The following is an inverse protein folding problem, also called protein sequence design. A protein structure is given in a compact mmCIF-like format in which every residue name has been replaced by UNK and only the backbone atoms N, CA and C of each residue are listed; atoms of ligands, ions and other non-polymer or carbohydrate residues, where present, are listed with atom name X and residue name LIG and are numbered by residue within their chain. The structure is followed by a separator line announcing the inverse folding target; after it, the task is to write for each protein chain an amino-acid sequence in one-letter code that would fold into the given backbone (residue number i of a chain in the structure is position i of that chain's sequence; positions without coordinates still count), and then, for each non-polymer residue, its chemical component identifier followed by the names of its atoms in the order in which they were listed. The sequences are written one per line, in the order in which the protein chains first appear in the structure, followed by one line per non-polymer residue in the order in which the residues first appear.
data_IF_992829624030
#
_entry.id   IF_992829624030
#
_cell.length_a   1.000
_cell.length_b   1.000
_cell.length_c   1.000
_cell.angle_alpha   90.00
_cell.angle_beta   90.00
_cell.angle_gamma   90.00
#
_symmetry.space_group_name_H-M   'P 1'
#
loop_
_entity.id
_entity.type
_entity.pdbx_description
1 polymer ?
#
# COMPACT_ATOMS: atom_id res chain seq x y z
N UNK A 1 3.60 20.64 -39.30
CA UNK A 1 4.76 20.39 -39.22
C UNK A 1 5.00 21.56 -38.03
N UNK A 2 4.40 21.25 -36.38
CA UNK A 2 5.44 22.29 -35.68
C UNK A 2 6.41 21.38 -35.10
N UNK A 3 7.29 22.07 -35.05
CA UNK A 3 8.94 22.32 -34.96
C UNK A 3 8.98 21.69 -33.20
N UNK A 4 9.27 20.23 -32.97
CA UNK A 4 9.66 19.75 -31.76
C UNK A 4 11.32 19.88 -31.57
N UNK A 5 11.75 20.72 -31.18
CA UNK A 5 13.46 21.23 -30.91
C UNK A 5 13.07 21.89 -29.46
N UNK A 6 12.71 20.85 -28.22
CA UNK A 6 12.72 21.06 -27.03
C UNK A 6 12.74 19.78 -26.31
N UNK A 7 13.66 18.33 -26.55
CA UNK A 7 13.90 17.39 -25.53
C UNK A 7 14.36 17.68 -24.33
N UNK A 8 13.76 18.22 -23.57
CA UNK A 8 13.77 18.26 -22.14
C UNK A 8 12.76 16.74 -21.74
N UNK A 9 12.92 16.16 -22.18
CA UNK A 9 10.93 15.43 -21.37
C UNK A 9 10.82 15.61 -20.24
N UNK A 10 9.31 16.31 -20.30
CA UNK A 10 8.47 15.92 -19.33
C UNK A 10 8.98 14.58 -18.70
N UNK A 11 9.58 13.99 -17.55
CA UNK A 11 9.86 13.00 -16.63
C UNK A 11 8.44 12.16 -16.44
N UNK A 12 7.22 12.66 -16.58
CA UNK A 12 5.87 12.28 -16.41
C UNK A 12 5.61 11.64 -17.99
N UNK A 13 5.82 12.40 -18.81
CA UNK A 13 5.77 11.65 -20.65
C UNK A 13 6.32 10.57 -21.11
N UNK A 14 7.55 10.45 -20.35
CA UNK A 14 8.62 9.26 -20.49
C UNK A 14 7.65 8.08 -19.82
N UNK A 15 7.55 8.08 -18.27
CA UNK A 15 6.90 7.00 -17.71
C UNK A 15 5.63 6.57 -18.48
N UNK A 16 5.10 7.71 -18.99
CA UNK A 16 3.62 7.11 -19.80
C UNK A 16 4.22 6.35 -21.26
N UNK A 17 5.08 6.85 -21.96
CA UNK A 17 5.84 6.02 -23.20
C UNK A 17 5.95 4.60 -23.29
N UNK A 18 7.20 4.78 -22.04
CA UNK A 18 7.69 3.29 -21.25
C UNK A 18 6.32 2.51 -21.18
N UNK A 19 5.19 2.87 -20.45
CA UNK A 19 4.47 2.00 -19.89
C UNK A 19 3.36 1.37 -21.11
N UNK A 20 3.40 2.31 -22.17
CA UNK A 20 2.37 2.01 -23.27
C UNK A 20 3.40 1.19 -24.03
N UNK A 21 4.50 1.30 -24.27
CA UNK A 21 5.39 0.55 -24.92
C UNK A 21 5.77 -1.06 -24.33
N UNK A 22 6.30 -1.19 -23.26
CA UNK A 22 5.89 -2.58 -22.41
C UNK A 22 4.38 -3.13 -22.60
N UNK A 23 3.41 -2.26 -22.22
CA UNK A 23 1.86 -2.74 -22.35
C UNK A 23 1.55 -3.53 -23.91
N UNK A 24 2.22 -2.91 -24.85
CA UNK A 24 1.64 -3.24 -26.55
C UNK A 24 2.83 -4.40 -26.53
N UNK A 25 3.93 -4.54 -25.83
CA UNK A 25 4.96 -5.76 -26.00
C UNK A 25 3.73 -6.86 -25.57
N UNK A 26 3.35 -6.84 -24.47
CA UNK A 26 2.36 -7.78 -24.00
C UNK A 26 0.92 -8.23 -24.49
N UNK A 27 0.83 -7.15 -25.82
CA UNK A 27 -0.58 -7.59 -26.50
C UNK A 27 -1.45 -6.82 -25.92
N UNK A 28 -1.65 -6.10 -24.79
CA UNK A 28 -2.60 -5.18 -24.49
C UNK A 28 -2.73 -3.75 -25.05
N UNK A 29 -4.44 -3.66 -25.77
CA UNK A 29 -4.75 -2.72 -26.16
C UNK A 29 -5.17 -1.36 -24.97
N UNK A 30 -5.37 -1.23 -24.13
CA UNK A 30 -5.98 -0.62 -23.49
C UNK A 30 -5.11 -0.02 -21.91
N UNK A 31 -5.25 0.34 -21.24
CA UNK A 31 -3.94 0.78 -20.29
C UNK A 31 -5.18 2.06 -19.36
N UNK A 32 -5.08 2.02 -18.61
CA UNK A 32 -5.51 2.47 -16.90
C UNK A 32 -4.53 3.15 -16.52
N UNK A 33 -4.51 4.76 -15.95
CA UNK A 33 -3.02 5.45 -15.41
C UNK A 33 -4.40 6.37 -14.84
N UNK A 34 -4.15 6.54 -13.53
CA UNK A 34 -4.67 7.68 -12.05
C UNK A 34 -4.68 8.92 -12.96
N UNK A 35 -3.42 9.30 -13.28
CA UNK A 35 -3.07 10.55 -13.52
C UNK A 35 -3.46 10.99 -15.04
N UNK A 36 -3.90 10.02 -15.83
CA UNK A 36 -4.51 10.49 -17.07
C UNK A 36 -5.93 10.61 -17.01
N UNK A 37 -7.14 8.99 -16.49
CA UNK A 37 -8.17 8.63 -16.65
C UNK A 37 -8.50 8.80 -15.60
N UNK A 38 -8.31 9.99 -14.26
CA UNK A 38 -9.26 10.21 -13.55
C UNK A 38 -9.37 12.31 -13.89
N UNK A 39 -10.72 12.45 -13.92
CA UNK A 39 -10.86 13.90 -13.73
C UNK A 39 -11.01 14.59 -12.41
N UNK A 40 -9.86 14.81 -12.18
CA UNK A 40 -9.89 15.08 -10.83
C UNK A 40 -10.33 16.51 -10.22
N UNK A 41 -10.55 16.99 -11.47
CA UNK A 41 -11.84 18.56 -11.05
C UNK A 41 -13.26 17.95 -10.86
N UNK A 42 -13.77 16.75 -11.51
CA UNK A 42 -14.78 16.14 -10.67
C UNK A 42 -14.65 15.37 -9.83
N UNK A 43 -16.08 15.74 -8.51
CA UNK A 43 -16.01 15.79 -7.13
C UNK A 43 -16.51 14.48 -7.06
N UNK A 44 -17.50 14.44 -8.54
CA UNK A 44 -18.35 12.82 -7.84
C UNK A 44 -16.98 11.84 -8.58
N UNK A 45 -16.58 12.11 -10.02
CA UNK A 45 -16.08 11.19 -10.86
C UNK A 45 -14.50 10.66 -9.80
N UNK A 46 -14.21 11.81 -8.98
CA UNK A 46 -12.59 11.33 -8.23
C UNK A 46 -13.55 10.46 -7.08
N UNK A 47 -14.29 10.99 -6.75
CA UNK A 47 -15.00 9.93 -5.42
C UNK A 47 -15.44 8.34 -5.84
N UNK A 48 -15.72 8.55 -6.93
CA UNK A 48 -16.48 7.27 -7.73
C UNK A 48 -15.12 6.02 -8.31
N UNK A 49 -13.86 7.05 -8.56
CA UNK A 49 -12.96 6.37 -9.09
C UNK A 49 -11.99 5.95 -7.71
N UNK A 50 -12.18 6.95 -6.64
CA UNK A 50 -11.21 6.43 -5.17
C UNK A 50 -11.83 4.87 -4.77
N UNK A 51 -13.11 5.22 -4.67
CA UNK A 51 -13.98 3.70 -4.58
C UNK A 51 -13.73 2.12 -5.39
N UNK A 52 -13.64 2.73 -6.51
CA UNK A 52 -13.30 2.00 -7.92
C UNK A 52 -12.04 1.28 -8.08
N UNK A 53 -11.15 2.00 -7.62
CA UNK A 53 -9.70 1.83 -8.01
C UNK A 53 -9.42 0.31 -7.65
N UNK A 54 -9.08 -0.03 -6.39
CA UNK A 54 -9.14 -1.82 -5.64
C UNK A 54 -9.53 -2.68 -6.69
N UNK A 55 -10.87 -2.46 -7.25
CA UNK A 55 -11.39 -2.94 -8.42
C UNK A 55 -10.90 -2.98 -9.49
N UNK A 56 -10.35 -2.28 -10.04
CA UNK A 56 -10.23 -1.34 -11.41
C UNK A 56 -8.45 -2.32 -11.43
N UNK A 57 -7.67 -2.03 -10.58
CA UNK A 57 -6.16 -2.90 -10.12
C UNK A 57 -6.40 -4.35 -10.16
N UNK A 58 -7.42 -5.15 -9.26
CA UNK A 58 -7.74 -6.61 -9.00
C UNK A 58 -8.18 -6.92 -10.45
N UNK A 59 -9.31 -6.36 -11.24
CA UNK A 59 -9.75 -6.83 -12.64
C UNK A 59 -8.60 -6.82 -13.80
N UNK A 60 -7.41 -6.45 -13.21
CA UNK A 60 -6.53 -6.40 -14.58
C UNK A 60 -6.30 -6.94 -15.28
N UNK A 61 -6.02 -7.76 -16.23
CA UNK A 61 -4.97 -9.04 -16.63
C UNK A 61 -3.65 -8.58 -16.20
N UNK A 62 -3.20 -7.61 -15.94
CA UNK A 62 -1.43 -7.56 -15.79
C UNK A 62 -1.26 -5.82 -15.34
N UNK A 63 -0.86 -5.35 -13.95
CA UNK A 63 -0.22 -4.37 -13.56
C UNK A 63 1.30 -3.64 -14.01
N UNK A 64 1.28 -2.62 -14.02
CA UNK A 64 2.81 -2.42 -14.17
C UNK A 64 3.01 -1.81 -13.26
N UNK A 65 4.35 -2.13 -12.33
CA UNK A 65 4.79 -1.08 -11.63
C UNK A 65 5.82 -0.41 -12.17
N UNK A 66 6.44 0.77 -12.40
CA UNK A 66 7.50 1.76 -12.49
C UNK A 66 8.28 2.46 -11.34
N UNK A 67 9.44 1.94 -11.08
CA UNK A 67 10.40 2.26 -10.02
C UNK A 67 11.09 3.46 -10.22
N UNK A 68 11.11 4.49 -10.18
CA UNK A 68 11.52 5.56 -10.85
C UNK A 68 12.98 6.50 -10.24
N UNK A 69 13.61 5.36 -9.66
CA UNK A 69 14.20 5.69 -8.21
C UNK A 69 15.54 4.46 -8.10
N UNK A 70 14.87 2.96 -8.77
CA UNK A 70 15.61 1.88 -9.28
C UNK A 70 15.91 1.57 -10.13
N UNK A 71 17.48 1.48 -10.37
CA UNK A 71 18.17 0.92 -11.17
C UNK A 71 18.50 -0.75 -11.09
N UNK A 72 18.51 -1.32 -12.36
CA UNK A 72 18.64 -3.20 -12.57
C UNK A 72 19.97 -3.11 -12.34
N UNK A 73 20.89 -3.63 -11.57
CA UNK A 73 22.39 -4.02 -11.36
C UNK A 73 22.27 -4.68 -12.69
N UNK A 74 24.23 -4.94 -13.11
CA UNK A 74 24.24 -6.04 -14.10
C UNK A 74 24.71 -7.40 -13.02
N UNK A 75 24.94 -7.28 -11.59
CA UNK A 75 25.06 -8.27 -10.91
C UNK A 75 24.15 -8.93 -10.55
N UNK A 76 24.30 -10.60 -10.21
CA UNK A 76 22.99 -10.52 -9.27
C UNK A 76 22.89 -10.00 -7.96
N UNK A 77 21.56 -9.65 -8.06
CA UNK A 77 20.99 -8.67 -6.91
C UNK A 77 20.11 -9.58 -5.99
N UNK A 78 20.25 -9.93 -4.55
CA UNK A 78 19.91 -10.73 -4.15
C UNK A 78 19.13 -10.19 -3.20
N UNK A 79 17.93 -11.09 -2.33
CA UNK A 79 16.41 -10.36 -1.52
C UNK A 79 16.33 -9.09 -1.90
N UNK A 80 15.95 -8.43 -1.04
CA UNK A 80 15.24 -7.11 -1.34
C UNK A 80 16.13 -5.82 -1.83
N UNK A 81 17.70 -5.96 -2.04
CA UNK A 81 18.43 -4.94 -2.74
C UNK A 81 17.95 -4.68 -4.22
N UNK A 82 16.97 -5.43 -5.03
CA UNK A 82 16.99 -5.67 -5.67
C UNK A 82 15.72 -4.34 -6.08
N UNK A 83 14.85 -3.94 -4.55
CA UNK A 83 14.40 -2.19 -4.41
C UNK A 83 14.92 -1.48 -4.06
N UNK A 84 16.49 -1.26 -3.57
CA UNK A 84 17.23 -0.38 -3.71
C UNK A 84 17.24 0.91 -4.64
N UNK A 85 17.13 1.97 -3.86
CA UNK A 85 16.97 3.26 -4.47
C UNK A 85 18.07 3.78 -5.15
N UNK A 86 19.08 4.01 -6.22
CA UNK A 86 20.52 4.16 -6.74
C UNK A 86 20.48 6.13 -5.97
N UNK A 87 19.42 7.14 -5.64
CA UNK A 87 18.99 8.11 -5.09
C UNK A 87 19.77 8.36 -3.61
N UNK A 88 19.36 7.44 -2.67
CA UNK A 88 18.84 7.34 -1.35
C UNK A 88 20.05 6.09 -1.08
N UNK A 89 19.77 5.04 -1.36
CA UNK A 89 20.64 4.14 -0.87
C UNK A 89 19.83 3.20 0.17
N UNK A 90 18.61 3.67 0.03
CA UNK A 90 17.49 2.94 0.96
C UNK A 90 16.46 1.99 -0.20
N UNK A 91 15.43 1.64 0.66
CA UNK A 91 14.62 1.03 -0.64
C UNK A 91 13.76 1.89 -1.24
N UNK A 92 13.07 1.37 -2.19
CA UNK A 92 12.31 2.52 -3.36
C UNK A 92 11.22 3.32 -2.47
N UNK A 93 11.26 4.37 -2.60
CA UNK A 93 10.44 5.42 -2.52
C UNK A 93 8.40 4.93 -2.82
N UNK A 94 9.12 3.81 -3.74
CA UNK A 94 7.10 3.24 -4.37
C UNK A 94 7.03 2.55 -2.83
N UNK A 95 7.45 1.86 -2.07
CA UNK A 95 7.20 0.95 -0.56
C UNK A 95 7.01 2.21 0.39
N UNK A 96 7.14 3.50 0.63
CA UNK A 96 6.79 4.15 1.41
C UNK A 96 5.45 5.46 1.30
N UNK A 97 5.22 4.81 -0.10
CA UNK A 97 3.92 5.74 -0.62
C UNK A 97 2.34 4.75 0.10
N UNK A 98 1.60 5.54 0.35
CA UNK A 98 0.09 4.83 0.57
C UNK A 98 -0.77 4.26 -0.09
N UNK A 99 -0.95 5.01 -1.43
CA UNK A 99 -1.64 4.83 -2.43
C UNK A 99 -1.09 3.16 -3.13
N UNK A 100 0.43 3.14 -3.13
CA UNK A 100 1.16 1.91 -3.53
C UNK A 100 0.43 0.84 -2.67
N UNK A 101 0.53 0.67 -1.40
CA UNK A 101 -0.13 -0.78 -0.96
C UNK A 101 -1.17 -1.58 -1.71
N UNK A 102 -2.50 -0.88 -2.28
CA UNK A 102 -3.68 -1.38 -2.26
C UNK A 102 -3.33 -1.81 -4.26
N UNK A 103 -1.90 -1.03 -4.85
CA UNK A 103 -1.63 -1.64 -5.85
C UNK A 103 -0.53 -2.59 -6.38
N UNK A 104 -0.08 -2.84 -5.16
CA UNK A 104 0.48 -4.14 -4.87
C UNK A 104 -0.73 -5.48 -4.51
N UNK A 105 -1.27 -5.10 -3.22
CA UNK A 105 -2.16 -6.17 -2.57
C UNK A 105 -3.21 -6.84 -4.04
N UNK A 106 -4.46 -5.62 -4.62
CA UNK A 106 -5.15 -6.13 -5.47
C UNK A 106 -5.04 -6.48 -6.73
N UNK A 107 -3.61 -6.58 -7.47
CA UNK A 107 -3.52 -7.34 -8.71
C UNK A 107 -3.16 -8.55 -8.75
N UNK A 108 -3.82 -9.41 -9.23
CA UNK A 108 -3.69 -10.61 -9.72
C UNK A 108 -2.00 -11.36 -10.16
N UNK A 109 -1.65 -9.99 -11.33
CA UNK A 109 -0.52 -10.09 -11.48
C UNK A 109 0.37 -8.73 -12.08
N UNK A 110 1.38 -8.92 -11.18
CA UNK A 110 1.82 -7.47 -10.76
C UNK A 110 3.25 -7.34 -11.20
N UNK A 111 4.45 -6.61 -12.28
CA UNK A 111 5.53 -6.53 -13.01
C UNK A 111 5.81 -5.35 -12.49
N UNK A 112 7.08 -5.69 -12.16
CA UNK A 112 8.21 -4.11 -11.48
C UNK A 112 9.16 -4.30 -12.34
N UNK A 113 9.44 -2.71 -12.87
CA UNK A 113 10.03 -2.33 -14.09
C UNK A 113 11.20 -1.40 -13.02
N UNK A 114 12.37 -1.34 -13.53
CA UNK A 114 13.23 0.10 -12.81
C UNK A 114 12.35 1.05 -13.66
N UNK A 115 14.11 2.33 -13.59
CA UNK A 115 13.80 3.73 -14.24
C UNK A 115 14.02 3.80 -15.61
N UNK A 116 14.59 2.39 -16.37
CA UNK A 116 15.01 2.58 -17.88
C UNK A 116 14.25 1.29 -18.78
N UNK A 117 13.43 0.99 -17.71
CA UNK A 117 11.91 -0.11 -17.84
C UNK A 117 12.46 -1.73 -18.30
N UNK A 118 13.77 -1.70 -17.38
CA UNK A 118 13.84 -3.01 -17.22
C UNK A 118 13.45 -3.99 -16.37
N UNK A 119 12.95 -4.96 -17.00
CA UNK A 119 12.37 -6.08 -16.12
C UNK A 119 12.61 -6.68 -15.00
N UNK A 120 12.57 -6.61 -13.77
CA UNK A 120 13.09 -6.76 -12.62
C UNK A 120 12.63 -8.13 -11.91
N UNK A 121 10.91 -8.40 -11.78
CA UNK A 121 10.68 -9.56 -11.60
C UNK A 121 9.27 -9.27 -11.51
N UNK A 122 8.06 -10.51 -11.00
CA UNK A 122 7.00 -10.31 -10.86
C UNK A 122 6.60 -10.27 -9.28
N UNK A 123 5.43 -10.07 -9.34
CA UNK A 123 4.92 -9.95 -7.88
C UNK A 123 5.66 -11.49 -6.88
N UNK A 124 5.49 -12.55 -7.39
CA UNK A 124 5.67 -13.64 -7.52
C UNK A 124 6.49 -13.99 -7.10
N UNK A 125 7.61 -13.88 -7.71
CA UNK A 125 8.76 -14.22 -8.08
C UNK A 125 10.00 -13.01 -7.10
N UNK A 126 9.24 -11.82 -6.65
CA UNK A 126 10.15 -11.47 -5.92
C UNK A 126 9.31 -10.83 -4.32
N UNK A 127 8.54 -12.25 -3.51
CA UNK A 127 7.62 -12.37 -2.77
C UNK A 127 8.06 -12.55 -1.31
N UNK A 128 9.37 -12.56 -1.49
CA UNK A 128 10.35 -13.05 -0.44
C UNK A 128 11.11 -11.63 -0.36
N UNK A 129 11.74 -10.67 -1.21
CA UNK A 129 11.90 -9.91 -1.24
C UNK A 129 11.39 -8.57 -0.68
N UNK A 130 9.87 -8.35 -1.39
CA UNK A 130 8.76 -7.96 -0.45
C UNK A 130 8.77 -7.73 0.66
N UNK A 131 8.71 -9.11 1.38
CA UNK A 131 7.93 -9.40 2.46
C UNK A 131 9.04 -9.04 3.69
N UNK A 132 10.40 -9.00 3.07
CA UNK A 132 11.70 -8.30 3.93
C UNK A 132 11.45 -6.76 3.88
N UNK A 133 10.60 -5.80 3.12
CA UNK A 133 10.79 -4.25 2.76
C UNK A 133 9.29 -4.25 3.41
N UNK A 134 8.31 -5.13 3.29
CA UNK A 134 7.08 -4.55 3.81
C UNK A 134 6.11 -5.39 5.07
N UNK A 135 7.13 -6.39 5.52
CA UNK A 135 6.51 -7.53 6.63
C UNK A 135 4.95 -8.20 6.02
N UNK A 136 4.95 -7.82 4.70
CA UNK A 136 3.67 -8.80 4.07
C UNK A 136 4.12 -10.19 3.70
N UNK A 137 3.64 -11.20 4.46
CA UNK A 137 4.07 -12.59 4.23
C UNK A 137 3.71 -13.00 2.61
N UNK A 138 5.09 -13.75 2.52
CA UNK A 138 5.37 -14.38 0.97
C UNK A 138 3.74 -14.61 0.68
N UNK A 139 3.11 -15.72 1.32
CA UNK A 139 1.87 -16.56 0.80
C UNK A 139 0.71 -15.66 0.58
N UNK A 140 0.91 -14.62 0.86
CA UNK A 140 0.00 -13.34 0.27
C UNK A 140 0.01 -12.99 -0.91
N UNK A 141 1.50 -12.79 -1.16
CA UNK A 141 1.57 -12.11 -2.78
C UNK A 141 2.10 -13.35 -3.73
N UNK A 142 2.37 -15.00 -3.44
CA UNK A 142 2.37 -15.70 -4.19
C UNK A 142 1.00 -16.36 -4.51
N UNK A 143 -0.35 -15.58 -4.09
CA UNK A 143 -1.59 -16.19 -4.15
C UNK A 143 -1.93 -17.61 -3.20
N UNK A 144 -0.92 -17.92 -2.32
CA UNK A 144 -1.30 -19.34 -1.61
C UNK A 144 -2.53 -19.17 -0.54
N UNK A 145 -2.40 -17.90 0.00
CA UNK A 145 -3.61 -17.10 0.62
C UNK A 145 -3.93 -15.70 0.28
N UNK A 146 -5.42 -15.74 0.08
CA UNK A 146 -6.07 -14.30 -0.02
C UNK A 146 -5.53 -13.63 0.97
N UNK A 147 -5.07 -12.02 1.03
CA UNK A 147 -4.74 -11.38 2.00
C UNK A 147 -5.89 -10.56 2.53
N UNK A 148 -7.04 -11.05 1.75
CA UNK A 148 -8.41 -10.50 2.42
C UNK A 148 -8.85 -11.31 3.81
N UNK A 149 -8.06 -12.37 4.48
CA UNK A 149 -7.82 -13.21 5.39
C UNK A 149 -6.79 -12.94 6.56
N UNK A 150 -6.31 -12.08 5.76
CA UNK A 150 -5.33 -11.38 6.96
C UNK A 150 -6.25 -10.66 8.42
N UNK A 151 -6.08 -10.33 9.42
CA UNK A 151 -6.69 -9.43 10.71
C UNK A 151 -6.29 -8.31 9.96
N UNK A 152 -7.24 -7.27 10.77
CA UNK A 152 -7.67 -5.70 10.94
C UNK A 152 -5.72 -5.11 11.04
N UNK A 153 -5.02 -5.70 12.11
CA UNK A 153 -3.80 -5.61 12.66
C UNK A 153 -2.57 -5.73 11.35
N UNK A 154 -2.88 -6.51 11.01
CA UNK A 154 -2.01 -7.01 10.16
C UNK A 154 -1.68 -6.16 8.68
N UNK A 155 -3.29 -5.91 8.06
CA UNK A 155 -3.38 -4.83 7.60
C UNK A 155 -3.00 -3.47 7.73
N UNK A 156 -3.70 -3.18 8.97
CA UNK A 156 -2.89 -1.81 9.18
C UNK A 156 -1.20 -1.76 9.49
N UNK A 157 -0.48 -2.60 9.70
CA UNK A 157 1.09 -2.73 10.21
C UNK A 157 1.76 -2.82 8.77
N UNK A 158 0.30 -3.19 7.57
CA UNK A 158 1.75 -3.10 5.89
C UNK A 158 1.31 -1.40 5.92
N UNK A 159 0.60 -0.83 5.78
CA UNK A 159 -0.40 0.59 6.44
C UNK A 159 1.21 1.62 7.10
N UNK A 160 1.25 1.14 8.05
CA UNK A 160 2.03 2.00 9.59
C UNK A 160 3.10 2.64 9.09
N UNK A 161 3.74 2.62 7.99
CA UNK A 161 5.15 2.75 7.64
C UNK A 161 5.16 4.14 6.23
N UNK A 162 3.48 4.06 5.43
CA UNK A 162 3.40 4.69 4.78
C UNK A 162 2.78 6.27 4.75
N UNK A 163 2.98 7.10 3.80
CA UNK A 163 2.97 8.57 3.71
C UNK A 163 1.71 8.65 2.46
N UNK A 164 1.28 9.80 3.06
CA UNK A 164 0.09 10.11 2.17
C UNK A 164 0.43 11.80 1.19
N UNK A 165 0.27 12.55 0.26
CA UNK A 165 0.39 13.94 -0.11
C UNK A 165 -0.43 14.74 0.63
N UNK A 166 -2.15 14.39 0.51
CA UNK A 166 -2.91 14.79 1.25
C UNK A 166 -3.30 13.52 2.73
N UNK A 167 -4.02 14.29 3.55
CA UNK A 167 -3.96 14.22 4.89
C UNK A 167 -5.72 12.78 4.57
N UNK A 168 -6.07 13.06 4.26
CA UNK A 168 -7.28 12.35 3.95
C UNK A 168 -6.96 10.60 3.55
N UNK A 169 -5.99 10.66 2.49
CA UNK A 169 -5.87 9.87 1.19
C UNK A 169 -4.91 8.83 2.19
N UNK A 170 -4.46 8.98 3.56
CA UNK A 170 -4.05 7.69 4.84
C UNK A 170 -5.40 6.51 4.84
N UNK A 171 -6.46 7.45 4.75
CA UNK A 171 -7.70 6.21 5.35
C UNK A 171 -8.01 5.55 3.81
N UNK A 172 -8.31 6.82 2.57
CA UNK A 172 -8.97 6.56 1.41
C UNK A 172 -8.03 5.01 0.68
N UNK A 173 -6.96 5.15 0.81
CA UNK A 173 -6.13 4.52 0.18
C UNK A 173 -6.64 3.19 0.55
N UNK A 174 -6.94 2.76 1.98
CA UNK A 174 -7.05 1.72 2.65
C UNK A 174 -8.70 0.88 2.02
N UNK A 175 -9.37 1.67 1.98
CA UNK A 175 -10.76 1.66 1.65
C UNK A 175 -10.74 -0.10 0.37
N UNK A 176 -10.01 -0.16 -0.09
CA UNK A 176 -10.19 -1.30 -1.15
C UNK A 176 -9.12 -2.51 -0.19
N UNK A 177 -8.56 -2.21 0.53
CA UNK A 177 -7.99 -3.53 1.19
C UNK A 177 -9.01 -3.49 2.09
N UNK A 178 -9.79 -2.74 3.06
CA UNK A 178 -11.00 -2.96 4.08
C UNK A 178 -11.90 -3.60 3.30
N UNK A 179 -12.44 -3.51 2.26
CA UNK A 179 -13.75 -3.80 1.82
C UNK A 179 -14.88 -2.67 2.03
N UNK A 180 -14.09 -1.42 1.82
CA UNK A 180 -15.27 -0.23 2.65
C UNK A 180 -15.58 0.88 1.24
N UNK A 181 -17.11 1.15 1.55
CA UNK A 181 -17.12 2.17 0.46
C UNK A 181 -17.67 2.77 1.43
N UNK A 182 -17.24 4.09 1.21
CA UNK A 182 -17.30 5.46 2.62
C UNK A 182 -17.25 6.59 1.64
N UNK A 183 -18.09 7.92 2.02
CA UNK A 183 -17.80 8.82 0.81
C UNK A 183 -16.35 9.84 1.40
N UNK A 184 -16.31 10.13 0.26
CA UNK A 184 -14.47 10.46 0.06
C UNK A 184 -14.98 12.61 0.06
N UNK A 185 -14.25 13.05 1.04
CA UNK A 185 -14.28 14.29 1.29
C UNK A 185 -13.01 15.08 1.50
N UNK A 186 -12.64 15.51 0.41
CA UNK A 186 -11.45 16.18 0.47
C UNK A 186 -11.38 17.37 1.22
N UNK A 187 -10.84 17.92 2.46
CA UNK A 187 -10.79 19.06 3.12
C UNK A 187 -11.44 18.16 4.50
N UNK A 188 -11.98 17.36 5.09
CA UNK A 188 -11.87 16.52 6.38
C UNK A 188 -11.02 16.73 6.81
N UNK A 189 -9.20 16.52 6.55
CA UNK A 189 -8.01 16.21 6.95
C UNK A 189 -8.33 14.76 7.67
N UNK A 190 -8.07 14.41 9.12
CA UNK A 190 -7.59 13.38 9.72
C UNK A 190 -9.28 12.87 10.15
N UNK A 191 -10.01 13.28 10.48
CA UNK A 191 -11.39 12.89 10.20
C UNK A 191 -11.84 11.85 9.45
N UNK A 192 -11.28 12.04 7.97
CA UNK A 192 -11.37 10.68 7.17
C UNK A 192 -10.24 9.33 7.95
N UNK A 193 -9.53 9.29 8.52
CA UNK A 193 -8.71 8.18 9.43
C UNK A 193 -10.17 7.72 10.56
N UNK A 194 -10.90 8.69 11.40
CA UNK A 194 -11.75 8.36 12.14
C UNK A 194 -12.62 7.57 11.71
N UNK A 195 -12.91 8.23 10.59
CA UNK A 195 -14.41 7.47 9.68
C UNK A 195 -13.98 5.88 9.40
N UNK A 196 -12.83 5.82 8.85
CA UNK A 196 -12.17 4.45 8.84
C UNK A 196 -12.11 3.31 9.78
N UNK A 197 -11.49 4.24 11.17
CA UNK A 197 -11.53 3.24 12.39
C UNK A 197 -12.99 2.77 13.02
N UNK A 198 -14.22 3.57 12.38
CA UNK A 198 -15.07 3.47 13.01
C UNK A 198 -15.76 2.05 12.48
N UNK A 199 -15.37 2.41 10.79
CA UNK A 199 -16.06 1.40 9.90
C UNK A 199 -15.74 0.18 9.90
N UNK A 200 -14.06 -0.18 10.86
CA UNK A 200 -13.15 -1.14 10.64
C UNK A 200 -13.81 -1.75 12.38
N UNK A 201 -14.20 -0.93 13.17
CA UNK A 201 -14.74 -1.49 14.90
C UNK A 201 -16.11 -2.13 14.49
N UNK A 202 -16.89 -2.00 13.10
CA UNK A 202 -17.95 -2.70 13.20
C UNK A 202 -17.96 -3.93 12.19
N UNK A 203 -16.45 -4.28 11.59
CA UNK A 203 -15.99 -5.72 11.32
C UNK A 203 -15.72 -6.88 12.16
N UNK A 204 -15.73 -6.08 13.79
CA UNK A 204 -15.61 -7.23 14.98
C UNK A 204 -14.38 -7.85 14.49
N UNK A 205 -12.75 -7.22 14.57
CA UNK A 205 -11.94 -8.25 14.20
C UNK A 205 -11.31 -7.49 15.73
N UNK A 206 -11.16 -8.50 16.61
CA UNK A 206 -10.54 -8.71 17.79
C UNK A 206 -8.91 -7.92 17.49
N UNK A 207 -8.31 -8.30 16.57
CA UNK A 207 -7.00 -7.71 16.68
C UNK A 207 -6.71 -6.00 16.53
N UNK A 208 -8.06 -5.45 16.00
CA UNK A 208 -7.77 -4.04 16.22
C UNK A 208 -7.79 -3.94 17.56
N UNK A 209 -7.94 -4.26 18.60
CA UNK A 209 -8.07 -3.91 19.88
C UNK A 209 -6.60 -4.66 20.56
N UNK A 210 -5.82 -5.15 19.64
CA UNK A 210 -4.69 -6.03 20.28
C UNK A 210 -3.37 -4.97 20.50
N UNK A 211 -3.01 -4.40 21.85
CA UNK A 211 -1.81 -3.67 21.77
C UNK A 211 -0.46 -4.34 23.03
N UNK A 212 0.61 -3.70 22.78
CA UNK A 212 1.41 -4.32 23.44
C UNK A 212 1.72 -3.48 25.17
N UNK A 213 1.86 -4.02 25.71
CA UNK A 213 1.96 -3.38 27.33
C UNK A 213 3.68 -2.53 26.97
N UNK A 214 3.18 -1.05 27.26
CA UNK A 214 4.43 0.03 27.01
C UNK A 214 5.40 -0.46 28.54
N UNK A 215 6.57 -0.82 28.05
CA UNK A 215 8.08 -0.88 29.06
C UNK A 215 7.80 -0.15 30.19
N UNK A 216 7.34 1.22 30.14
CA UNK A 216 7.62 1.88 31.62
C UNK A 216 6.11 3.01 31.13
N UNK A 217 5.71 3.28 32.05
CA UNK A 217 4.53 4.60 32.43
C UNK A 217 3.75 4.31 33.32
N UNK A 218 2.46 4.75 33.74
CA UNK A 218 1.11 4.52 34.53
C UNK A 218 0.12 3.65 34.28
N UNK A 219 0.81 2.98 33.13
CA UNK A 219 0.22 1.21 32.25
C UNK A 219 0.42 0.71 33.47
N UNK A 220 1.67 0.20 33.89
CA UNK A 220 2.80 -0.56 34.63
C UNK A 220 1.91 -0.22 36.42
N UNK A 221 1.96 0.71 36.33
CA UNK A 221 1.29 1.13 38.21
C UNK A 221 -0.14 0.40 38.16
N UNK A 222 -0.99 -0.10 36.83
CA UNK A 222 -2.28 -0.86 37.47
C UNK A 222 -2.41 -2.02 37.80
N UNK A 223 -2.09 -2.38 38.83
CA UNK A 223 -2.53 -3.65 39.67
C UNK A 223 -3.65 -4.12 39.38
N UNK A 224 -3.53 -5.35 38.59
CA UNK A 224 -4.92 -5.94 37.92
C UNK A 224 -5.09 -6.59 39.04
N UNK A 225 -6.52 -6.19 39.86
CA UNK A 225 -6.92 -6.82 41.14
C UNK A 225 -7.98 -7.96 40.84
N UNK A 226 -7.24 -9.20 40.86
CA UNK A 226 -7.61 -10.41 40.54
C UNK A 226 -8.84 -11.00 41.32
N UNK A 227 -10.23 -10.31 40.22
CA UNK A 227 -11.08 -11.21 39.63
C UNK A 227 -11.26 -11.62 38.53
N UNK A 228 -10.43 -11.22 37.78
CA UNK A 228 -10.20 -12.33 36.26
C UNK A 228 -9.40 -12.17 35.99
N UNK A 229 -8.67 -13.36 35.45
CA UNK A 229 -7.25 -13.98 34.87
C UNK A 229 -6.91 -13.49 33.96
N UNK A 230 -6.20 -12.07 33.69
CA UNK A 230 -5.21 -11.85 32.67
C UNK A 230 -4.15 -10.81 33.66
N UNK A 231 -2.69 -11.17 34.25
CA UNK A 231 -1.92 -10.53 34.24
C UNK A 231 -0.60 -10.59 33.39
N UNK A 232 -1.01 -9.21 32.58
CA UNK A 232 -0.20 -9.05 30.92
C UNK A 232 1.23 -8.48 31.36
N UNK A 233 2.39 -9.46 31.68
CA UNK A 233 3.37 -8.91 31.55
C UNK A 233 4.31 -7.72 30.85
N UNK A 234 4.95 -7.14 31.29
CA UNK A 234 5.94 -6.31 29.88
C UNK A 234 5.91 -6.92 28.86
N UNK A 235 6.02 -6.64 27.58
CA UNK A 235 5.86 -7.12 26.30
C UNK A 235 4.80 -8.22 25.44
N UNK A 236 3.73 -8.44 26.62
CA UNK A 236 2.71 -8.93 26.50
C UNK A 236 1.54 -8.38 25.71
N UNK A 237 0.98 -9.59 25.30
CA UNK A 237 -0.52 -8.73 24.02
C UNK A 237 -1.50 -9.04 24.57
N UNK A 238 -2.50 -7.71 24.18
CA UNK A 238 -3.99 -7.68 25.31
C UNK A 238 -4.63 -7.91 24.37
N UNK A 239 -5.90 -8.18 24.62
CA UNK A 239 -7.06 -8.06 23.63
C UNK A 239 -7.98 -6.44 23.83
N UNK A 240 -7.65 -6.17 25.17
CA UNK A 240 -8.65 -5.15 25.58
C UNK A 240 -7.66 -4.32 26.41
N UNK A 241 -7.69 -2.55 26.36
CA UNK A 241 -6.92 -1.89 27.89
C UNK A 241 -7.48 -2.51 28.67
N UNK A 242 -7.15 -2.60 29.86
CA UNK A 242 -8.01 -2.49 31.28
C UNK A 242 -8.71 -1.23 31.54
N UNK A 243 -10.20 -1.01 31.64
CA UNK A 243 -10.47 -0.06 31.02
C UNK A 243 -10.26 1.65 32.08
N UNK A 244 -10.65 2.34 31.63
CA UNK A 244 -10.33 4.09 32.12
C UNK A 244 -11.17 3.87 33.44
N UNK A 245 -10.03 4.31 34.11
CA UNK A 245 -11.00 4.79 35.43
C UNK A 245 -11.46 5.92 35.29
#
# INVERSE_FOLDING_TARGET
MRDTKDRHGLPQLDKILGACITARKQGLQWMWIDNCCINKSDSSELSESINSMFKWYSDAVVCLTYLSDVRKSSGTTVGSQVFRSFETGEMSLWFSRGWTLQELLAPGKLLFYDTDWNYLGSKRELAESIEDVTGIAAHYLTSEKDFRTACIAAKMSWAAHRETTREEDMAYSLFGIFNLHLPVQYGEGKGAFLRLQDALIAKNDESLFAWKMPLEGPGVAYQIIPDSMVDLGPNEWGLLAPSPR
#
